data_IF_415401141768
#
_entry.id   IF_415401141768
#
_cell.length_a   1.000
_cell.length_b   1.000
_cell.length_c   1.000
_cell.angle_alpha   90.00
_cell.angle_beta   90.00
_cell.angle_gamma   90.00
#
_symmetry.space_group_name_H-M   'P 1'
#
loop_
_entity.id
_entity.type
_entity.pdbx_description
1 polymer ?
#
# COMPACT_ATOMS: atom_id res chain seq x y z
N UNK A 1 4.21 -10.42 -31.10
CA UNK A 1 2.70 -10.21 -31.80
C UNK A 1 3.42 -8.36 -32.51
N UNK A 2 3.38 -7.41 -33.25
CA UNK A 2 4.08 -6.39 -33.31
C UNK A 2 2.86 -5.10 -33.26
N UNK A 3 3.54 -4.14 -32.27
CA UNK A 3 2.89 -3.25 -31.81
C UNK A 3 3.41 -1.57 -31.66
N UNK A 4 2.95 -0.73 -32.29
CA UNK A 4 3.41 0.37 -31.50
C UNK A 4 3.12 1.03 -30.35
N UNK A 5 4.09 1.59 -29.89
CA UNK A 5 3.89 1.79 -28.24
C UNK A 5 4.35 3.00 -27.90
N UNK A 6 4.55 4.44 -27.28
CA UNK A 6 5.00 5.44 -27.09
C UNK A 6 6.09 4.75 -25.31
N UNK A 7 7.27 4.99 -25.40
CA UNK A 7 8.06 5.24 -24.24
C UNK A 7 7.96 6.04 -23.47
N UNK A 8 7.45 6.44 -22.60
CA UNK A 8 8.02 7.69 -21.31
C UNK A 8 9.84 7.76 -21.75
N UNK A 9 9.99 9.09 -20.98
CA UNK A 9 12.16 9.24 -21.08
C UNK A 9 12.65 8.22 -19.86
N UNK A 10 12.05 7.60 -19.06
CA UNK A 10 12.62 6.64 -18.06
C UNK A 10 12.55 5.49 -18.63
N UNK A 11 10.83 5.25 -19.20
CA UNK A 11 11.14 3.67 -19.96
C UNK A 11 12.44 3.34 -21.06
N UNK A 12 12.74 4.23 -21.30
CA UNK A 12 13.54 4.21 -22.84
C UNK A 12 15.10 4.24 -22.18
N UNK A 13 15.10 5.31 -21.03
CA UNK A 13 16.60 5.14 -20.61
C UNK A 13 16.76 3.45 -19.70
N UNK A 14 15.47 2.86 -19.34
CA UNK A 14 15.47 1.98 -18.71
C UNK A 14 15.99 0.60 -19.38
N UNK A 15 15.34 0.93 -21.08
CA UNK A 15 15.90 -0.02 -21.90
C UNK A 15 17.02 -0.05 -22.63
N UNK A 16 17.30 0.84 -22.67
CA UNK A 16 19.00 1.56 -23.41
C UNK A 16 19.55 0.77 -22.11
N UNK A 17 19.66 1.33 -21.04
CA UNK A 17 20.46 0.30 -19.75
C UNK A 17 21.09 -1.05 -20.13
N UNK A 18 19.45 -1.96 -20.48
CA UNK A 18 19.39 -2.94 -20.27
C UNK A 18 19.72 -3.86 -22.15
N UNK A 19 19.81 -3.04 -22.84
CA UNK A 19 20.44 -3.46 -24.15
C UNK A 19 21.90 -2.81 -23.73
N UNK A 20 22.46 -2.26 -23.27
CA UNK A 20 24.04 -2.02 -23.11
C UNK A 20 24.53 -3.02 -22.26
N UNK A 21 23.94 -3.67 -21.54
CA UNK A 21 24.02 -4.59 -20.47
C UNK A 21 24.15 -5.91 -20.82
N UNK A 22 23.08 -6.50 -21.48
CA UNK A 22 22.57 -7.55 -22.20
C UNK A 22 23.12 -7.80 -23.70
N UNK A 23 23.58 -6.85 -24.56
CA UNK A 23 23.53 -6.77 -26.06
C UNK A 23 22.43 -6.65 -26.68
N UNK A 24 21.53 -6.55 -26.67
CA UNK A 24 19.72 -7.22 -26.66
C UNK A 24 19.58 -5.54 -27.67
N UNK A 25 18.15 -6.30 -28.98
CA UNK A 25 17.25 -5.63 -29.65
C UNK A 25 16.82 -4.82 -28.59
N UNK A 26 16.13 -3.54 -28.93
CA UNK A 26 15.23 -2.51 -28.29
C UNK A 26 14.01 -3.09 -27.87
N UNK A 27 13.12 -4.12 -28.91
CA UNK A 27 12.20 -4.89 -28.98
C UNK A 27 12.12 -5.67 -27.86
N UNK A 28 13.49 -6.29 -27.81
CA UNK A 28 14.16 -7.49 -26.82
C UNK A 28 13.99 -7.18 -24.84
N UNK A 29 14.61 -5.54 -25.30
CA UNK A 29 15.01 -5.22 -23.66
C UNK A 29 13.52 -4.81 -23.28
N UNK A 30 12.12 -4.02 -24.14
CA UNK A 30 11.28 -3.77 -23.60
C UNK A 30 10.33 -4.86 -22.82
N UNK A 31 10.57 -6.11 -24.29
CA UNK A 31 9.46 -6.99 -23.57
C UNK A 31 10.11 -7.71 -22.14
N UNK A 32 11.43 -8.02 -21.86
CA UNK A 32 12.07 -8.59 -20.58
C UNK A 32 11.41 -7.27 -19.79
N UNK A 33 11.69 -6.18 -19.79
CA UNK A 33 11.47 -4.83 -18.97
C UNK A 33 9.67 -5.16 -18.18
N UNK A 34 8.42 -5.47 -19.49
CA UNK A 34 7.40 -5.81 -19.12
C UNK A 34 7.41 -7.12 -18.94
N UNK A 35 8.13 -8.22 -19.13
CA UNK A 35 7.71 -9.38 -18.11
C UNK A 35 8.46 -9.44 -16.69
N UNK A 36 9.51 -8.62 -16.49
CA UNK A 36 9.91 -8.08 -14.91
C UNK A 36 8.72 -7.24 -14.25
N UNK A 37 8.11 -6.81 -15.20
CA UNK A 37 6.85 -5.96 -14.31
C UNK A 37 5.79 -6.84 -13.96
N UNK A 38 5.22 -7.89 -14.96
CA UNK A 38 4.14 -9.08 -14.73
C UNK A 38 4.06 -9.91 -13.73
N UNK A 39 5.45 -10.18 -13.85
CA UNK A 39 6.05 -11.39 -12.65
C UNK A 39 5.90 -10.24 -11.24
N UNK A 40 6.15 -9.08 -11.32
CA UNK A 40 6.24 -8.32 -10.06
C UNK A 40 4.57 -8.23 -9.62
N UNK A 41 4.10 -9.25 -9.39
CA UNK A 41 2.63 -9.26 -8.50
C UNK A 41 3.01 -8.66 -7.13
N UNK A 42 2.07 -7.27 -6.79
CA UNK A 42 2.11 -6.55 -5.38
C UNK A 42 1.97 -7.93 -4.46
N UNK A 43 2.72 -8.22 -3.99
CA UNK A 43 2.95 -9.21 -2.91
C UNK A 43 1.90 -8.32 -1.39
N UNK A 44 0.47 -8.58 -1.88
CA UNK A 44 -0.62 -8.10 -1.18
C UNK A 44 -0.24 -8.28 0.68
N UNK A 45 0.66 -7.74 0.89
CA UNK A 45 0.85 -7.83 2.37
C UNK A 45 -0.75 -8.17 3.25
N UNK A 46 -0.79 -9.16 3.47
CA UNK A 46 -2.08 -10.12 4.29
C UNK A 46 -1.99 -8.96 5.58
N UNK A 47 -3.39 -8.06 5.82
CA UNK A 47 -3.47 -7.62 6.69
C UNK A 47 -3.55 -8.43 8.18
N UNK A 48 -2.59 -7.84 8.91
CA UNK A 48 -2.35 -8.37 10.35
C UNK A 48 -2.84 -7.38 11.51
N UNK A 49 -3.58 -7.58 12.03
CA UNK A 49 -4.52 -6.49 13.43
C UNK A 49 -3.12 -6.88 14.14
N UNK A 50 -3.08 -5.45 14.59
CA UNK A 50 -2.00 -4.90 15.77
C UNK A 50 -2.92 -4.87 16.84
N UNK A 51 -2.46 -5.68 17.75
CA UNK A 51 -3.64 -5.28 19.11
C UNK A 51 -2.38 -4.40 20.33
N UNK A 52 -3.04 -3.39 20.71
CA UNK A 52 -2.11 -3.04 21.78
C UNK A 52 -2.66 -3.30 23.53
N UNK A 53 -2.30 -3.20 24.59
CA UNK A 53 -2.75 -2.51 25.78
C UNK A 53 -2.88 -0.90 25.85
N UNK A 54 -4.11 -0.25 25.62
CA UNK A 54 -4.13 0.93 25.20
C UNK A 54 -4.29 1.72 27.06
N UNK A 55 -4.66 1.04 27.89
CA UNK A 55 -4.62 0.83 29.42
C UNK A 55 -5.88 1.86 29.83
N UNK A 56 -7.00 1.30 29.47
CA UNK A 56 -8.72 1.71 29.59
C UNK A 56 -8.98 1.56 31.05
N UNK A 57 -9.54 2.77 31.49
CA UNK A 57 -9.68 2.58 32.88
C UNK A 57 -11.63 2.25 33.15
N UNK A 58 -12.37 2.28 31.91
CA UNK A 58 -13.59 1.96 31.97
C UNK A 58 -14.37 1.01 31.04
N UNK A 59 -14.15 -0.28 31.28
CA UNK A 59 -15.18 -0.93 29.87
C UNK A 59 -15.92 -0.41 28.94
N UNK A 60 -15.15 -0.41 27.78
CA UNK A 60 -15.74 0.23 26.57
C UNK A 60 -16.05 -0.80 25.78
N UNK A 61 -16.58 -1.87 26.21
CA UNK A 61 -17.27 -2.91 25.32
C UNK A 61 -18.33 -3.04 25.79
N UNK A 62 -19.05 -2.22 26.81
CA UNK A 62 -20.48 -1.75 27.40
C UNK A 62 -20.72 -0.30 26.94
N UNK A 63 -21.38 0.08 25.33
CA UNK A 63 -20.71 1.31 24.96
C UNK A 63 -22.39 2.12 26.28
N UNK A 64 -23.01 1.70 26.31
CA UNK A 64 -24.15 1.82 26.82
C UNK A 64 -24.13 2.40 28.47
N UNK A 65 -23.27 2.00 29.15
CA UNK A 65 -22.80 1.93 30.54
C UNK A 65 -22.00 3.36 30.47
N UNK A 66 -21.05 3.30 29.63
CA UNK A 66 -19.92 4.58 29.52
C UNK A 66 -20.35 5.45 28.86
N UNK A 67 -21.47 5.33 28.12
CA UNK A 67 -22.10 7.36 27.94
C UNK A 67 -22.87 7.36 28.92
N UNK A 68 -23.50 6.60 30.06
CA UNK A 68 -24.47 6.87 31.14
C UNK A 68 -23.85 7.62 32.06
N UNK A 69 -22.12 7.21 32.04
CA UNK A 69 -20.89 8.18 33.06
C UNK A 69 -20.47 8.72 32.53
N UNK A 70 -20.54 9.53 30.96
CA UNK A 70 -20.07 10.32 30.44
C UNK A 70 -21.03 11.60 30.90
N UNK A 71 -21.97 11.02 30.41
CA UNK A 71 -23.38 12.42 30.73
C UNK A 71 -23.33 12.35 32.42
N UNK A 72 -23.10 11.97 33.05
CA UNK A 72 -23.03 12.03 34.40
C UNK A 72 -21.86 12.69 34.94
N UNK A 73 -20.88 12.72 34.44
CA UNK A 73 -19.76 13.11 34.68
C UNK A 73 -19.69 15.30 34.14
N UNK A 74 -20.44 15.36 32.44
CA UNK A 74 -20.56 16.06 32.36
C UNK A 74 -21.66 17.27 32.67
N UNK A 75 -22.86 16.64 33.61
CA UNK A 75 -23.65 17.29 34.13
C UNK A 75 -23.22 17.58 35.53
N UNK A 76 -22.17 16.96 36.16
CA UNK A 76 -21.56 17.66 37.31
C UNK A 76 -20.58 18.63 37.10
N UNK A 77 -20.14 18.34 35.91
CA UNK A 77 -18.60 19.73 35.16
C UNK A 77 -19.69 20.97 34.72
N UNK A 78 -20.78 21.23 35.16
CA UNK A 78 -21.50 22.66 34.39
C UNK A 78 -22.44 22.87 35.96
N UNK A 79 -22.20 22.53 36.39
CA UNK A 79 -23.10 22.73 38.01
C UNK A 79 -22.26 23.85 39.59
#
# INVERSE_FOLDING_TARGET
MRTTVRLDPEVQAAAERLRRERNIGLGEAVNELARAGLDRKQQRTRFRQRTASVGLKVDVTDIADTLELLDHEDAQAAG
#
